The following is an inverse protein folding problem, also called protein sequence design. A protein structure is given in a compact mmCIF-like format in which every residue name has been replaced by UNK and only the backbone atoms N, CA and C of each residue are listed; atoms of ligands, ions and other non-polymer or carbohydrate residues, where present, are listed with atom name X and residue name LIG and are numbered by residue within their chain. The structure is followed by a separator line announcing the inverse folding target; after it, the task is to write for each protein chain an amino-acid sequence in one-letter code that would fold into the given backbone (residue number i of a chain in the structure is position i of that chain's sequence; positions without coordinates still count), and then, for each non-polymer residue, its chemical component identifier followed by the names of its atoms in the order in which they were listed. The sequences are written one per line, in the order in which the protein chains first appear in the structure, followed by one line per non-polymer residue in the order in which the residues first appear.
data_IF_382609931484
#
_entry.id   IF_382609931484
#
_cell.length_a   1.000
_cell.length_b   1.000
_cell.length_c   1.000
_cell.angle_alpha   90.00
_cell.angle_beta   90.00
_cell.angle_gamma   90.00
#
_symmetry.space_group_name_H-M   'P 1'
#
loop_
_entity.id
_entity.type
_entity.pdbx_description
1 polymer ?
#
# COMPACT_ATOMS: atom_id res chain seq x y z
N UNK A 1 -21.81 -15.88 -26.32
CA UNK A 1 -20.73 -16.84 -25.98
C UNK A 1 -20.36 -16.94 -24.48
N UNK A 2 -20.00 -18.62 -24.43
CA UNK A 2 -20.37 -19.49 -23.16
C UNK A 2 -18.59 -18.80 -22.79
N UNK A 3 -18.61 -17.93 -21.62
CA UNK A 3 -17.24 -17.84 -20.99
C UNK A 3 -17.26 -18.82 -19.76
N UNK A 4 -15.48 -19.40 -18.95
CA UNK A 4 -15.28 -20.36 -18.68
C UNK A 4 -14.08 -19.81 -17.72
N UNK A 5 -13.97 -20.11 -16.42
CA UNK A 5 -13.36 -19.48 -15.52
C UNK A 5 -11.65 -20.53 -16.33
N UNK A 6 -10.61 -19.26 -15.61
CA UNK A 6 -9.27 -20.09 -16.06
C UNK A 6 -8.64 -20.98 -15.57
N UNK A 7 -8.00 -22.15 -15.39
CA UNK A 7 -7.77 -23.08 -14.57
C UNK A 7 -6.04 -22.42 -13.92
N UNK A 8 -5.72 -22.66 -12.69
CA UNK A 8 -4.61 -22.30 -12.21
C UNK A 8 -3.15 -22.44 -13.36
N UNK A 9 -3.20 -23.35 -13.99
CA UNK A 9 -1.64 -23.75 -14.75
C UNK A 9 -2.20 -22.37 -15.84
N UNK A 10 -2.99 -22.03 -16.62
CA UNK A 10 -3.47 -21.19 -17.47
C UNK A 10 -3.19 -19.70 -16.86
N UNK A 11 -3.25 -19.42 -15.71
CA UNK A 11 -2.73 -18.32 -15.23
C UNK A 11 -1.51 -17.53 -15.37
N UNK A 12 -0.49 -18.48 -15.89
CA UNK A 12 1.20 -18.15 -16.22
C UNK A 12 1.75 -17.19 -14.78
N UNK A 13 1.43 -17.78 -13.49
CA UNK A 13 2.27 -17.48 -12.52
C UNK A 13 3.62 -18.02 -13.05
N UNK A 14 4.39 -16.59 -12.34
CA UNK A 14 6.26 -16.69 -12.53
C UNK A 14 6.12 -17.63 -10.84
N UNK A 15 7.48 -17.92 -10.74
CA UNK A 15 7.73 -18.59 -9.30
C UNK A 15 8.96 -17.12 -8.73
N UNK A 16 8.19 -17.07 -7.40
CA UNK A 16 8.65 -16.03 -6.54
C UNK A 16 10.42 -15.78 -6.91
N UNK A 17 11.13 -16.75 -7.31
CA UNK A 17 12.56 -16.36 -7.94
C UNK A 17 12.42 -15.79 -9.42
N UNK A 18 11.49 -16.07 -10.03
CA UNK A 18 11.53 -15.19 -11.12
C UNK A 18 11.05 -14.08 -11.26
N UNK A 19 10.14 -13.90 -10.40
CA UNK A 19 9.36 -12.32 -9.92
C UNK A 19 10.34 -12.08 -9.77
N UNK A 20 11.33 -12.34 -8.23
CA UNK A 20 12.30 -10.91 -7.83
C UNK A 20 12.96 -10.77 -8.89
N UNK A 21 13.80 -11.42 -9.85
CA UNK A 21 14.42 -11.11 -11.10
C UNK A 21 14.32 -10.38 -12.23
N UNK A 22 12.91 -10.65 -12.36
CA UNK A 22 12.59 -9.75 -13.77
C UNK A 22 11.18 -8.96 -13.69
N UNK A 23 11.05 -8.53 -12.28
CA UNK A 23 10.03 -7.66 -11.81
C UNK A 23 10.54 -6.08 -12.01
N UNK A 24 9.93 -5.48 -12.78
CA UNK A 24 9.71 -3.81 -13.08
C UNK A 24 9.95 -3.30 -12.32
N UNK A 25 10.66 -1.73 -11.84
CA UNK A 25 9.85 -1.15 -11.13
C UNK A 25 9.02 -0.25 -11.15
N UNK A 26 7.74 -0.25 -10.47
CA UNK A 26 6.24 -0.07 -10.77
C UNK A 26 6.90 1.88 -9.72
N UNK A 27 7.55 1.97 -9.34
CA UNK A 27 7.91 3.47 -8.92
C UNK A 27 6.92 3.12 -7.86
N UNK A 28 6.48 2.77 -6.84
CA UNK A 28 4.99 2.42 -6.09
C UNK A 28 5.62 1.64 -5.08
N UNK A 29 5.72 2.35 -3.41
CA UNK A 29 6.30 2.04 -2.39
C UNK A 29 4.71 2.44 -1.53
N UNK A 30 4.41 1.21 -0.29
CA UNK A 30 3.20 1.18 0.71
C UNK A 30 3.91 1.62 1.55
N UNK A 31 3.60 2.38 2.57
CA UNK A 31 3.96 2.92 4.43
C UNK A 31 2.49 2.71 4.68
N UNK A 32 2.93 1.53 5.92
CA UNK A 32 2.06 1.45 6.71
C UNK A 32 2.37 1.93 8.28
N UNK A 33 1.29 2.90 8.21
CA UNK A 33 1.45 3.57 9.93
C UNK A 33 0.64 3.54 11.02
N UNK A 34 1.41 2.36 11.61
CA UNK A 34 0.72 1.94 13.08
C UNK A 34 -0.47 0.92 12.51
N UNK A 35 -0.40 0.26 11.66
CA UNK A 35 -1.72 -0.82 11.22
C UNK A 35 -1.20 -1.89 12.18
N UNK A 36 -2.41 -2.24 13.16
CA UNK A 36 -2.42 -3.16 14.42
C UNK A 36 -2.60 -4.65 14.43
N UNK A 37 -3.51 -4.67 12.71
CA UNK A 37 -4.18 -5.89 12.38
C UNK A 37 -3.26 -6.27 11.55
N UNK A 38 -2.55 -7.69 12.09
CA UNK A 38 -2.15 -8.79 11.16
C UNK A 38 -2.75 -9.04 9.97
N UNK A 39 -4.03 -9.18 9.87
CA UNK A 39 -4.88 -9.72 8.95
C UNK A 39 -5.03 -8.37 7.96
N UNK A 40 -4.59 -6.68 8.15
CA UNK A 40 -5.10 -6.03 7.37
C UNK A 40 -3.35 -5.81 6.72
N UNK A 41 -2.52 -5.92 7.61
CA UNK A 41 -0.93 -6.22 6.68
C UNK A 41 -0.60 -7.27 6.23
N UNK A 42 -1.23 -8.60 6.17
CA UNK A 42 -0.89 -9.73 5.36
C UNK A 42 -1.65 -9.37 3.90
N UNK A 43 -3.00 -8.91 4.19
CA UNK A 43 -3.91 -8.14 3.42
C UNK A 43 -3.08 -6.99 2.12
N UNK A 44 -2.37 -6.50 2.71
CA UNK A 44 -1.44 -5.04 2.44
C UNK A 44 -0.28 -5.73 1.13
N UNK A 45 0.77 -6.90 1.90
CA UNK A 45 1.29 -7.84 1.67
C UNK A 45 1.07 -8.28 0.36
N UNK A 46 -0.29 -9.27 0.21
CA UNK A 46 -1.10 -9.69 -0.88
C UNK A 46 -1.46 -8.43 -1.82
N UNK A 47 -1.94 -7.04 -1.41
CA UNK A 47 -2.40 -6.17 -2.77
C UNK A 47 -1.26 -5.84 -3.33
N UNK A 48 -0.04 -5.78 -2.35
CA UNK A 48 1.19 -5.34 -2.98
C UNK A 48 2.11 -6.21 -4.05
N UNK A 49 1.97 -7.47 -3.86
CA UNK A 49 2.33 -8.31 -4.93
C UNK A 49 1.40 -8.48 -5.94
N UNK A 50 -0.02 -8.29 -5.96
CA UNK A 50 -0.98 -8.41 -7.20
C UNK A 50 -0.45 -6.90 -7.85
N UNK A 51 0.01 -5.88 -6.89
CA UNK A 51 0.11 -4.61 -8.31
C UNK A 51 1.41 -4.13 -8.40
N UNK A 52 2.75 -4.91 -8.43
CA UNK A 52 4.11 -5.12 -8.29
C UNK A 52 4.24 -3.97 -7.45
N UNK A 53 3.99 -3.59 -6.07
CA UNK A 53 4.50 -2.48 -5.14
C UNK A 53 5.90 -2.71 -4.68
N UNK A 54 6.90 -1.84 -5.29
CA UNK A 54 8.20 -2.06 -5.06
C UNK A 54 8.74 -2.56 -3.39
N UNK A 55 8.08 -1.94 -2.39
CA UNK A 55 8.34 -2.49 -0.94
C UNK A 55 7.62 -1.35 -0.21
N UNK A 56 7.23 -2.48 0.75
CA UNK A 56 6.06 -2.21 2.05
C UNK A 56 7.18 -2.03 3.56
N UNK A 57 7.12 -0.67 4.16
CA UNK A 57 6.96 -0.11 5.04
C UNK A 57 6.60 -0.25 5.98
N UNK A 58 6.92 -0.91 7.03
CA UNK A 58 5.94 -1.42 8.50
C UNK A 58 6.54 -0.59 9.65
N UNK A 59 5.45 0.50 9.60
CA UNK A 59 5.51 1.83 10.64
C UNK A 59 5.00 1.25 11.91
N UNK A 60 6.16 1.66 12.63
CA UNK A 60 5.51 1.78 14.57
C UNK A 60 5.22 0.60 14.86
N UNK A 61 4.16 0.13 15.37
CA UNK A 61 3.64 -0.56 16.45
C UNK A 61 3.17 -1.79 14.92
N UNK A 62 2.99 -1.91 13.71
CA UNK A 62 2.91 -2.62 12.30
C UNK A 62 3.28 -4.08 12.80
N UNK A 63 2.78 -5.86 12.89
CA UNK A 63 3.07 -6.67 12.52
C UNK A 63 4.55 -7.12 11.36
N UNK A 64 5.15 -7.92 11.84
CA UNK A 64 5.91 -8.04 11.33
C UNK A 64 6.48 -9.20 10.83
N UNK A 65 7.35 -9.72 10.00
CA UNK A 65 6.93 -11.30 8.99
C UNK A 65 8.56 -11.07 9.91
N UNK A 66 9.09 -12.35 10.61
CA UNK A 66 7.42 -13.89 10.49
C UNK A 66 6.07 -13.76 11.51
N UNK A 67 5.12 -13.61 11.40
CA UNK A 67 3.96 -13.81 11.82
C UNK A 67 2.78 -14.97 11.56
N UNK A 68 2.64 -15.95 12.15
CA UNK A 68 1.45 -16.90 11.73
C UNK A 68 0.13 -16.02 11.15
N UNK A 69 -0.26 -15.62 12.31
CA UNK A 69 -1.43 -14.78 11.85
C UNK A 69 -1.18 -13.62 10.26
N UNK A 70 -0.24 -13.10 10.07
CA UNK A 70 -0.06 -12.37 9.24
C UNK A 70 0.19 -12.90 7.74
N UNK A 71 1.32 -14.35 7.75
CA UNK A 71 0.71 -15.65 6.69
C UNK A 71 0.11 -16.17 6.15
N UNK A 72 -1.23 -16.36 6.91
CA UNK A 72 -2.11 -16.77 6.46
C UNK A 72 -3.16 -16.12 5.59
N UNK A 73 -3.04 -14.68 5.82
CA UNK A 73 -3.92 -13.67 4.97
C UNK A 73 -2.78 -13.14 3.42
N UNK A 74 -1.54 -13.20 3.65
CA UNK A 74 -0.33 -12.89 2.92
C UNK A 74 -0.33 -13.99 1.30
N UNK A 75 -0.35 -15.45 2.18
CA UNK A 75 -0.48 -16.44 1.54
C UNK A 75 0.70 -16.47 0.40
N UNK A 76 2.01 -16.36 1.32
CA UNK A 76 3.57 -15.81 0.94
C UNK A 76 4.21 -14.97 0.01
N UNK A 77 3.13 -13.80 -0.44
CA UNK A 77 3.45 -12.31 -0.30
C UNK A 77 4.59 -11.38 0.15
N UNK A 78 4.30 -11.89 1.51
CA UNK A 78 5.33 -11.26 2.28
C UNK A 78 6.91 -12.05 2.54
N UNK A 79 7.24 -12.83 1.87
CA UNK A 79 8.14 -13.88 1.02
C UNK A 79 8.94 -13.35 -0.15
N UNK A 80 7.91 -12.43 -0.98
CA UNK A 80 8.05 -12.03 -1.92
C UNK A 80 8.28 -10.67 -2.26
N UNK A 81 7.70 -9.57 -1.58
CA UNK A 81 7.23 -8.42 -1.69
C UNK A 81 8.55 -7.77 -0.65
N UNK A 82 9.27 -6.63 -0.92
CA UNK A 82 10.33 -6.70 -0.02
C UNK A 82 9.70 -6.02 0.96
N UNK A 83 10.46 -5.64 2.20
CA UNK A 83 9.92 -4.61 3.54
C UNK A 83 10.71 -4.13 4.47
N UNK A 84 10.28 -3.37 4.89
CA UNK A 84 10.90 -2.58 5.98
C UNK A 84 10.75 -2.23 7.43
N UNK A 85 10.81 -2.49 8.73
CA UNK A 85 10.37 -2.14 9.27
C UNK A 85 10.75 -0.28 10.13
N UNK A 86 10.04 0.56 10.47
CA UNK A 86 10.46 1.55 10.82
C UNK A 86 10.04 2.10 12.39
N UNK A 87 10.99 2.74 12.90
CA UNK A 87 10.24 3.06 14.85
C UNK A 87 9.05 4.25 14.19
N UNK A 88 9.85 5.49 13.14
CA UNK A 88 9.74 6.99 13.46
C UNK A 88 9.38 6.83 11.42
N UNK A 89 7.69 6.91 11.28
CA UNK A 89 7.26 7.22 10.26
C UNK A 89 7.21 8.77 9.38
N UNK A 90 7.57 9.51 10.61
CA UNK A 90 7.88 11.36 10.09
C UNK A 90 9.12 11.27 8.98
N UNK A 91 9.87 10.55 9.82
CA UNK A 91 11.57 9.81 9.76
C UNK A 91 11.80 9.65 7.86
N UNK A 92 11.06 8.75 8.14
CA UNK A 92 10.64 7.89 7.19
C UNK A 92 10.16 8.77 5.74
N UNK A 93 8.60 9.28 5.67
CA UNK A 93 8.43 10.03 5.12
C UNK A 93 9.32 11.44 4.09
N UNK A 94 10.41 11.99 5.35
CA UNK A 94 11.73 12.90 4.97
C UNK A 94 12.71 12.48 4.19
N UNK A 95 12.83 10.96 4.87
CA UNK A 95 14.12 10.06 3.59
C UNK A 95 13.15 9.84 2.44
N UNK A 96 11.92 9.95 1.93
CA UNK A 96 11.58 8.77 1.03
C UNK A 96 11.21 10.11 0.05
N UNK A 97 11.04 11.42 0.31
CA UNK A 97 11.13 12.41 0.35
C UNK A 97 12.61 13.32 -0.18
N UNK A 98 13.56 13.00 0.47
CA UNK A 98 14.77 12.94 -0.04
C UNK A 98 15.39 11.87 -1.47
N UNK A 99 14.35 10.85 -1.30
CA UNK A 99 14.71 9.44 -2.33
C UNK A 99 13.99 10.39 -4.18
N UNK A 100 13.86 11.21 -3.54
CA UNK A 100 12.75 11.78 -4.93
C UNK A 100 11.63 10.97 -5.07
N UNK A 101 10.74 10.68 -3.70
CA UNK A 101 9.32 9.95 -3.98
C UNK A 101 8.45 10.87 -3.74
N UNK A 102 6.88 11.20 -4.56
CA UNK A 102 6.18 11.69 -4.05
C UNK A 102 5.58 11.52 -3.13
N UNK A 103 5.25 11.85 -1.51
CA UNK A 103 4.78 10.97 -0.59
C UNK A 103 3.15 11.52 0.02
N UNK A 104 2.72 10.52 -0.32
CA UNK A 104 0.95 11.28 0.11
C UNK A 104 0.22 10.08 0.77
N UNK A 105 -0.34 11.01 1.56
CA UNK A 105 -1.12 10.38 2.78
C UNK A 105 -2.51 9.78 2.22
N UNK A 106 -3.37 8.32 2.25
CA UNK A 106 -4.41 8.39 1.82
C UNK A 106 -5.26 8.40 2.95
N UNK A 107 -5.70 9.79 3.08
CA UNK A 107 -6.83 10.17 4.05
C UNK A 107 -7.72 11.20 3.61
N UNK A 108 -8.61 11.70 4.65
CA UNK A 108 -9.56 12.78 4.02
C UNK A 108 -9.21 13.81 5.02
N UNK A 109 -8.87 14.67 4.13
CA UNK A 109 -8.32 16.18 4.77
C UNK A 109 -8.86 17.42 3.86
N UNK A 110 -8.73 18.38 4.89
CA UNK A 110 -9.60 19.62 4.23
C UNK A 110 -9.05 20.27 2.99
N UNK A 111 -7.66 20.12 2.67
CA UNK A 111 -7.20 20.10 1.41
C UNK A 111 -7.05 18.68 0.10
N UNK A 112 -7.94 17.95 1.02
CA UNK A 112 -7.23 16.12 -0.05
C UNK A 112 -7.48 16.50 -1.74
N UNK A 113 -6.81 16.03 -2.27
CA UNK A 113 -7.51 15.97 -3.57
C UNK A 113 -7.85 14.36 -3.93
N UNK A 114 -9.12 14.28 -4.48
CA UNK A 114 -10.16 13.41 -4.76
C UNK A 114 -9.46 12.34 -5.49
N UNK A 115 -9.53 11.06 -5.38
CA UNK A 115 -8.72 10.03 -5.85
C UNK A 115 -9.18 9.66 -7.18
N UNK A 116 -10.32 10.10 -7.81
CA UNK A 116 -10.97 10.36 -9.13
C UNK A 116 -10.55 11.69 -10.12
N UNK A 117 -9.98 12.51 -9.60
CA UNK A 117 -9.57 13.44 -10.16
C UNK A 117 -8.07 13.88 -9.81
N UNK A 118 -7.22 12.64 -9.59
CA UNK A 118 -5.89 12.68 -9.66
C UNK A 118 -5.58 11.78 -10.75
N UNK A 119 -4.28 12.02 -11.07
CA UNK A 119 -3.49 12.44 -11.93
C UNK A 119 -1.87 11.32 -11.87
N UNK A 120 -2.01 10.50 -12.12
CA UNK A 120 -0.24 9.92 -11.86
C UNK A 120 0.84 10.50 -12.94
N UNK A 121 1.57 11.38 -12.50
CA UNK A 121 2.71 11.83 -13.55
C UNK A 121 3.73 10.10 -13.68
N UNK A 122 4.00 9.60 -15.29
CA UNK A 122 4.33 8.53 -15.72
C UNK A 122 5.79 8.63 -14.84
N UNK A 123 6.36 9.59 -14.96
CA UNK A 123 7.98 8.91 -14.39
C UNK A 123 8.07 9.21 -13.22
N UNK A 124 6.79 9.98 -12.25
CA UNK A 124 7.06 10.17 -10.60
C UNK A 124 6.86 8.82 -9.94
N UNK A 125 7.93 8.43 -8.74
CA UNK A 125 7.54 7.55 -7.77
C UNK A 125 6.89 8.41 -6.95
N UNK A 126 6.06 7.31 -6.27
CA UNK A 126 4.51 7.75 -4.90
C UNK A 126 5.06 6.88 -3.86
N UNK A 127 4.90 7.22 -2.92
CA UNK A 127 4.86 6.67 -1.51
C UNK A 127 3.58 6.78 -0.89
N UNK A 128 3.24 5.90 -0.96
CA UNK A 128 1.61 5.96 -0.16
C UNK A 128 1.26 5.49 1.47
N UNK A 129 1.18 6.56 1.97
CA UNK A 129 1.05 6.80 3.34
C UNK A 129 -1.00 5.68 3.71
N UNK A 130 -0.61 4.84 4.61
CA UNK A 130 -1.96 4.35 5.29
C UNK A 130 -2.17 4.23 6.54
N UNK A 131 -2.89 5.18 7.50
CA UNK A 131 -3.20 5.02 8.59
C UNK A 131 -3.35 3.46 9.20
N UNK A 132 -3.44 3.80 10.93
CA UNK A 132 -4.53 2.62 11.61
C UNK A 132 -6.02 2.95 11.76
N UNK A 133 -6.71 1.67 11.69
CA UNK A 133 -8.12 1.80 11.65
C UNK A 133 -8.94 2.92 12.71
N UNK A 134 -7.89 2.90 13.66
CA UNK A 134 -8.93 3.92 14.48
C UNK A 134 -8.40 5.79 14.56
N UNK A 135 -7.43 5.24 14.04
CA UNK A 135 -6.67 7.14 14.37
C UNK A 135 -6.92 7.59 12.72
N UNK A 136 -6.57 6.87 11.65
CA UNK A 136 -6.06 6.99 10.40
C UNK A 136 -4.82 6.91 10.84
N UNK A 137 -4.52 8.34 9.43
CA UNK A 137 -2.56 8.34 9.41
C UNK A 137 -2.66 9.76 10.74
N UNK A 138 -1.23 9.26 11.33
CA UNK A 138 -0.98 10.10 12.11
C UNK A 138 -0.98 11.81 11.71
N UNK A 139 -1.67 12.96 12.59
CA UNK A 139 -1.37 13.90 11.85
C UNK A 139 -0.11 14.65 11.72
N UNK A 140 1.29 14.19 12.32
CA UNK A 140 2.72 14.69 12.09
C UNK A 140 3.11 13.92 10.81
N UNK A 141 2.32 13.04 10.71
CA UNK A 141 2.84 12.18 9.19
C UNK A 141 1.91 12.85 8.04
N UNK A 142 0.62 13.31 7.91
CA UNK A 142 -0.07 13.80 7.06
C UNK A 142 0.54 15.55 7.13
N UNK A 143 1.07 15.86 8.19
CA UNK A 143 1.82 17.37 7.93
C UNK A 143 3.47 17.15 6.92
N UNK A 144 3.76 16.02 7.26
CA UNK A 144 5.28 15.84 6.72
C UNK A 144 5.05 15.39 5.16
N UNK A 145 3.96 14.60 4.54
CA UNK A 145 3.46 14.47 3.58
C UNK A 145 3.44 15.75 2.44
N UNK A 146 3.98 15.43 1.04
CA UNK A 146 3.44 16.36 0.15
C UNK A 146 2.16 16.96 -0.15
N UNK A 147 1.38 15.87 -0.12
CA UNK A 147 -0.23 16.13 0.08
C UNK A 147 -1.12 15.18 0.77
N UNK A 148 -2.77 15.28 0.53
CA UNK A 148 -3.43 13.78 1.00
C UNK A 148 -4.21 13.65 -0.40
N UNK A 149 -4.47 12.40 -0.09
CA UNK A 149 -5.54 12.11 -1.34
C UNK A 149 -6.44 10.66 -0.96
N UNK A 150 -7.86 11.45 -0.76
CA UNK A 150 -9.08 10.80 -0.24
C UNK A 150 -9.61 9.94 -1.52
N UNK A 151 -10.00 8.66 -0.90
CA UNK A 151 -11.32 7.95 -1.71
C UNK A 151 -13.08 8.56 -1.31
N UNK A 152 -13.45 9.34 -2.74
CA UNK A 152 -14.47 9.36 -2.22
C UNK A 152 -15.56 8.42 -1.85
N UNK A 153 -16.51 9.02 -0.24
CA UNK A 153 -17.39 7.77 -0.25
C UNK A 153 -18.97 8.57 -0.12
N UNK A 154 -19.40 7.60 -0.58
CA UNK A 154 -21.51 8.29 -0.58
C UNK A 154 -22.06 7.55 0.52
N UNK A 155 -21.32 6.36 0.90
CA UNK A 155 -22.83 5.49 1.98
C UNK A 155 -22.42 6.73 3.57
N UNK A 156 -22.87 5.68 4.63
CA UNK A 156 -23.20 6.69 5.91
C UNK A 156 -22.03 6.07 7.06
N UNK A 157 -20.69 5.53 6.60
CA UNK A 157 -19.78 5.23 7.30
C UNK A 157 -18.93 5.97 6.70
N UNK A 158 -17.60 6.77 7.70
CA UNK A 158 -16.66 7.63 7.16
C UNK A 158 -14.79 7.30 6.52
N UNK A 159 -15.18 6.00 7.14
CA UNK A 159 -14.02 5.34 6.42
C UNK A 159 -14.29 3.79 6.11
N UNK A 160 -13.19 3.40 4.79
CA UNK A 160 -13.12 1.86 4.66
C UNK A 160 -11.97 1.00 5.51
N UNK A 161 -11.99 -0.18 4.74
CA UNK A 161 -10.74 -0.81 5.85
C UNK A 161 -9.84 -0.77 4.89
N UNK A 162 -8.58 -0.63 5.78
CA UNK A 162 -7.45 -0.61 5.41
C UNK A 162 -6.84 -1.15 3.94
N UNK A 163 -7.10 -1.99 3.82
CA UNK A 163 -6.92 -3.45 3.05
C UNK A 163 -7.77 -2.88 1.94
N UNK A 164 -8.75 -2.79 2.43
CA UNK A 164 -9.62 -2.14 0.75
C UNK A 164 -8.99 -0.97 0.24
N UNK A 165 -8.92 0.38 1.31
CA UNK A 165 -8.67 1.41 1.10
C UNK A 165 -6.97 1.48 -0.09
N UNK A 166 -6.12 0.43 0.26
CA UNK A 166 -5.04 0.27 -0.53
C UNK A 166 -4.81 -0.27 -2.14
N UNK A 167 -6.31 -1.13 -1.83
CA UNK A 167 -6.62 -1.95 -3.26
C UNK A 167 -6.76 -0.92 -4.20
N UNK A 168 -8.18 -0.29 -3.55
CA UNK A 168 -8.99 1.08 -4.79
C UNK A 168 -7.98 2.10 -4.55
N UNK A 169 -6.85 2.37 -4.08
CA UNK A 169 -5.96 3.65 -4.08
C UNK A 169 -5.18 3.06 -5.77
N UNK A 170 -4.41 2.07 -5.45
CA UNK A 170 -3.31 1.32 -6.19
C UNK A 170 -4.24 1.03 -7.60
N UNK A 171 -5.20 0.83 -7.55
CA UNK A 171 -5.79 0.62 -8.97
C UNK A 171 -6.42 1.67 -9.70
N UNK A 172 -6.90 3.06 -8.90
CA UNK A 172 -7.01 4.35 -9.28
C UNK A 172 -6.05 5.50 -9.63
N UNK A 173 -4.67 4.89 -8.64
CA UNK A 173 -3.58 5.59 -9.81
C UNK A 173 -2.72 4.81 -10.69
N UNK A 174 -3.07 3.73 -11.42
CA UNK A 174 -2.68 3.38 -12.49
C UNK A 174 -2.46 4.05 -13.80
#
# INVERSE_FOLDING_TARGET
MKDRKLLNIELGRISADEYRNSRPESGVVLVLDNIRSAHNVGSAFRTADAFGVDKVYLGGICPVPPSPELRKVALGAEEVVPFEHVSDVVSLVKRLQADGYKVIAVEQTVHSVKLDAFRREPSARYALVFGNEVEGVQQAVVDACDCALEIPQQGTKHSLNVSVSIGVTLWGIR
#
